data_IF_266984907725
#
_entry.id   IF_266984907725
#
_cell.length_a   1.000
_cell.length_b   1.000
_cell.length_c   1.000
_cell.angle_alpha   90.00
_cell.angle_beta   90.00
_cell.angle_gamma   90.00
#
_symmetry.space_group_name_H-M   'P 1'
#
loop_
_entity.id
_entity.type
_entity.pdbx_description
1 polymer ?
#
# COMPACT_ATOMS: atom_id res chain seq x y z
N UNK A 1 -11.53 11.67 17.87
CA UNK A 1 -12.17 11.04 16.84
C UNK A 1 -11.20 11.50 15.74
N UNK A 2 -10.21 11.14 15.65
CA UNK A 2 -9.44 10.92 14.05
C UNK A 2 -10.13 10.22 12.89
N UNK A 3 -11.05 11.26 12.35
CA UNK A 3 -11.62 10.75 10.84
C UNK A 3 -10.29 11.37 10.14
N UNK A 4 -9.55 9.71 10.42
CA UNK A 4 -8.31 9.92 9.12
C UNK A 4 -8.86 10.35 7.72
N UNK A 5 -9.13 11.13 7.74
CA UNK A 5 -9.43 12.07 5.91
C UNK A 5 -8.29 11.04 5.46
N UNK A 6 -8.48 9.95 4.42
CA UNK A 6 -7.38 9.66 3.40
C UNK A 6 -6.94 10.51 2.37
N UNK A 7 -5.89 10.94 2.70
CA UNK A 7 -5.30 12.31 1.14
C UNK A 7 -5.38 11.67 0.40
N UNK A 8 -6.23 11.86 -0.59
CA UNK A 8 -6.18 12.01 -2.22
C UNK A 8 -4.87 11.50 -2.83
N UNK A 9 -3.91 12.80 -2.57
CA UNK A 9 -2.33 12.84 -3.31
C UNK A 9 -1.88 11.63 -2.55
N UNK A 10 -1.91 10.97 -1.31
CA UNK A 10 -1.10 9.66 -0.64
C UNK A 10 -1.91 8.67 -1.22
N UNK A 11 -3.20 8.38 -0.78
CA UNK A 11 -3.63 7.37 -1.75
C UNK A 11 -3.43 7.12 -3.74
N UNK A 12 -3.21 8.28 -4.53
CA UNK A 12 -2.88 8.49 -5.70
C UNK A 12 -1.20 7.71 -5.87
N UNK A 13 -0.49 8.38 -4.36
CA UNK A 13 0.95 7.59 -4.83
C UNK A 13 0.96 6.21 -4.54
N UNK A 14 0.48 5.73 -2.89
CA UNK A 14 0.24 4.31 -2.87
C UNK A 14 -0.29 3.55 -4.24
N UNK A 15 -1.15 3.95 -4.94
CA UNK A 15 -1.92 3.52 -6.06
C UNK A 15 -1.27 3.32 -7.00
N UNK A 16 -0.29 4.52 -7.36
CA UNK A 16 0.63 4.49 -8.53
C UNK A 16 2.22 3.61 -7.91
N UNK A 17 2.15 3.16 -6.92
CA UNK A 17 3.56 2.34 -6.30
C UNK A 17 3.13 1.08 -6.89
N UNK A 18 1.67 0.81 -6.24
CA UNK A 18 1.40 -0.83 -6.51
C UNK A 18 1.56 -0.85 -8.07
N UNK A 19 0.38 -0.07 -8.71
CA UNK A 19 0.87 -0.23 -10.38
C UNK A 19 2.02 -0.41 -10.68
N UNK A 20 3.02 0.11 -10.17
CA UNK A 20 4.16 0.31 -11.02
C UNK A 20 5.26 -1.16 -10.44
N UNK A 21 4.99 -2.09 -9.29
CA UNK A 21 5.35 -3.62 -9.23
C UNK A 21 4.39 -4.70 -9.36
N UNK A 22 3.12 -4.30 -9.70
CA UNK A 22 2.16 -5.87 -9.94
C UNK A 22 1.69 -5.54 -11.07
N UNK A 23 1.39 -4.29 -11.50
CA UNK A 23 0.70 -3.72 -13.15
C UNK A 23 -1.21 -3.46 -13.21
N UNK A 24 -1.59 -3.97 -11.96
CA UNK A 24 -2.78 -4.00 -11.59
C UNK A 24 -3.13 -2.03 -11.72
N UNK A 25 -3.97 -1.88 -12.44
CA UNK A 25 -4.52 -0.06 -13.02
C UNK A 25 -4.54 0.70 -11.89
N UNK A 26 -4.45 1.48 -11.24
CA UNK A 26 -4.85 2.49 -9.97
C UNK A 26 -5.91 2.57 -9.92
N UNK A 27 -7.08 2.65 -10.63
CA UNK A 27 -8.50 3.16 -10.80
C UNK A 27 -9.42 1.48 -10.49
N UNK A 28 -8.44 0.33 -10.97
CA UNK A 28 -9.24 -1.17 -10.63
C UNK A 28 -8.89 -1.42 -8.33
N UNK A 29 -7.68 -0.15 -8.28
CA UNK A 29 -7.65 -0.66 -6.85
C UNK A 29 -8.30 -0.23 -5.96
N UNK A 30 -9.19 -1.25 -4.92
CA UNK A 30 -9.50 -0.20 -4.12
C UNK A 30 -9.13 -0.56 -2.51
N UNK A 31 -9.38 0.64 -1.59
CA UNK A 31 -9.01 0.72 0.02
C UNK A 31 -9.09 -0.90 0.45
N UNK A 32 -10.06 -1.71 0.41
CA UNK A 32 -10.45 -2.77 0.96
C UNK A 32 -9.61 -3.83 0.25
N UNK A 33 -8.80 -4.03 -0.45
CA UNK A 33 -8.50 -5.05 -1.30
C UNK A 33 -7.25 -5.36 -0.33
N UNK A 34 -7.32 -6.85 -0.03
CA UNK A 34 -5.81 -7.41 0.60
C UNK A 34 -4.51 -6.94 -0.96
N UNK A 35 -3.63 -6.70 -0.14
CA UNK A 35 -2.10 -6.95 -1.38
C UNK A 35 -1.88 -8.34 -1.38
N UNK A 36 -2.16 -9.01 -1.18
CA UNK A 36 -1.96 -10.62 -1.34
C UNK A 36 -3.25 -11.60 -1.67
N UNK A 37 -4.42 -11.43 -0.82
CA UNK A 37 -5.61 -11.93 -1.69
C UNK A 37 -6.08 -11.49 -2.72
N UNK A 38 -6.31 -10.30 -2.77
CA UNK A 38 -7.49 -9.62 -4.00
C UNK A 38 -6.40 -9.15 -4.81
N UNK A 39 -5.22 -8.30 -4.85
CA UNK A 39 -4.41 -7.85 -5.64
C UNK A 39 -3.00 -9.61 -6.03
N UNK A 40 -3.26 -10.09 -5.37
CA UNK A 40 -2.41 -10.95 -5.70
C UNK A 40 -1.38 -11.35 -5.44
N UNK A 41 -0.31 -9.84 -5.16
CA UNK A 41 1.21 -9.70 -5.12
C UNK A 41 1.59 -11.06 -4.79
N UNK A 42 2.48 -11.34 -5.53
CA UNK A 42 3.40 -12.21 -5.04
C UNK A 42 4.72 -11.68 -4.22
N UNK A 43 6.01 -12.67 -3.51
CA UNK A 43 6.57 -12.39 -2.60
C UNK A 43 7.62 -11.75 -3.21
N UNK A 44 7.81 -11.05 -4.15
CA UNK A 44 9.11 -9.99 -4.74
C UNK A 44 8.47 -8.87 -5.33
N UNK A 45 7.09 -8.96 -5.75
CA UNK A 45 6.21 -7.70 -5.71
C UNK A 45 5.74 -7.20 -4.63
N UNK A 46 5.74 -7.87 -3.55
CA UNK A 46 5.93 -7.16 -2.00
C UNK A 46 6.81 -7.02 -1.47
N UNK A 47 7.89 -6.87 -1.62
CA UNK A 47 9.03 -6.80 -1.48
C UNK A 47 10.07 -5.71 -1.96
N UNK A 48 9.32 -5.24 -3.51
CA UNK A 48 9.78 -4.32 -4.32
C UNK A 48 8.95 -3.37 -3.71
N UNK A 49 7.45 -3.75 -3.35
CA UNK A 49 6.71 -2.15 -2.92
C UNK A 49 7.01 -1.65 -1.85
N UNK A 50 7.46 -2.87 -0.69
CA UNK A 50 7.93 -2.30 1.02
C UNK A 50 9.58 -1.61 0.74
N UNK A 51 10.42 -2.04 -0.20
CA UNK A 51 11.70 -1.59 -0.56
C UNK A 51 11.17 0.55 -1.17
N UNK A 52 10.15 0.16 -2.16
CA UNK A 52 9.53 1.65 -2.67
C UNK A 52 9.37 2.88 -1.44
N UNK A 53 8.66 2.20 -0.44
CA UNK A 53 7.62 2.52 0.93
C UNK A 53 8.96 3.37 1.99
N UNK A 54 9.94 2.04 1.82
CA UNK A 54 10.99 2.54 2.68
C UNK A 54 11.63 4.13 2.09
N UNK A 55 11.70 3.81 0.80
CA UNK A 55 12.55 5.31 -0.12
C UNK A 55 11.79 6.52 0.15
N UNK A 56 10.10 6.35 0.60
CA UNK A 56 9.70 7.59 1.05
C UNK A 56 9.90 7.82 2.66
N UNK A 57 10.41 7.20 2.87
CA UNK A 57 10.44 6.84 4.65
C UNK A 57 9.29 6.47 5.53
N UNK A 58 8.33 5.05 4.74
CA UNK A 58 7.19 3.96 5.58
C UNK A 58 8.00 2.92 5.63
N UNK A 59 8.41 2.33 6.92
CA UNK A 59 8.90 1.27 7.14
C UNK A 59 7.34 -0.22 7.32
N UNK A 60 7.62 -0.89 7.05
CA UNK A 60 6.11 -1.77 7.67
C UNK A 60 7.20 -3.45 7.98
N UNK A 61 6.44 -3.33 9.19
CA UNK A 61 7.48 -4.66 10.08
C UNK A 61 6.82 -6.14 9.26
N UNK A 62 7.51 -6.92 9.12
CA UNK A 62 7.62 -8.12 8.78
C UNK A 62 6.52 -9.16 9.22
N UNK A 63 5.61 -8.55 10.31
CA UNK A 63 5.02 -8.92 11.21
C UNK A 63 3.32 -8.55 10.92
N UNK A 64 3.59 -7.33 9.79
CA UNK A 64 2.16 -6.63 9.42
C UNK A 64 1.96 -7.37 8.30
N UNK A 65 2.99 -7.92 7.55
CA UNK A 65 2.90 -8.51 6.38
C UNK A 65 2.02 -10.00 6.29
N UNK A 66 0.68 -9.90 5.87
CA UNK A 66 0.18 -10.58 5.62
C UNK A 66 -1.10 -10.99 5.31
N UNK A 67 -2.00 -11.67 5.13
CA UNK A 67 -3.17 -12.03 3.99
C UNK A 67 -4.08 -10.92 4.70
N UNK A 68 -4.21 -10.25 5.90
CA UNK A 68 -5.07 -8.91 6.05
C UNK A 68 -4.74 -7.63 5.80
N UNK A 69 -3.16 -7.51 5.16
CA UNK A 69 -2.74 -6.01 4.75
C UNK A 69 -3.57 -5.11 3.35
N UNK A 70 -4.34 -4.57 4.00
CA UNK A 70 -4.77 -3.28 2.89
C UNK A 70 -4.34 -2.40 2.21
N UNK A 71 -4.98 -1.90 1.27
CA UNK A 71 -4.32 -0.92 0.30
C UNK A 71 -4.68 0.19 1.32
N UNK A 72 -5.77 0.32 1.95
CA UNK A 72 -6.01 1.20 3.42
C UNK A 72 -4.77 1.84 4.18
N UNK A 73 -4.42 0.53 4.84
CA UNK A 73 -3.40 0.11 5.92
C UNK A 73 -1.92 1.03 5.41
N UNK A 74 -1.52 0.78 4.01
CA UNK A 74 -1.05 0.90 3.40
C UNK A 74 -0.76 2.72 3.42
N UNK A 75 -1.59 2.95 3.00
CA UNK A 75 -1.89 4.57 2.80
C UNK A 75 -2.10 5.20 4.05
N UNK A 76 -2.72 4.85 5.17
CA UNK A 76 -2.52 5.27 6.74
C UNK A 76 -1.19 5.55 7.11
N UNK A 77 -0.63 4.57 6.68
CA UNK A 77 0.99 4.45 7.54
C UNK A 77 2.17 5.58 6.46
N UNK A 78 1.90 5.51 5.27
CA UNK A 78 2.48 6.77 4.49
C UNK A 78 1.83 7.98 5.04
N UNK A 79 0.68 8.23 5.19
CA UNK A 79 0.22 9.23 5.95
C UNK A 79 0.57 9.80 6.95
N UNK A 80 0.81 8.84 8.42
CA UNK A 80 1.77 9.29 9.26
C UNK A 80 2.70 9.09 8.89
N UNK A 81 3.35 9.05 8.05
CA UNK A 81 4.58 8.94 8.04
C UNK A 81 5.37 10.44 7.30
N UNK A 82 4.11 11.25 6.43
CA UNK A 82 4.73 12.06 5.98
C UNK A 82 4.49 13.68 7.02
#
# INVERSE_FOLDING_TARGET
>A
MNDSVIDETVASLVANLIYQVNGVLPRNIKLEDSLITDLAMDSVELIDLLMRLEEIGVTIPESDISSSLTVADIIQRVQESA
#
